data_IF_331798591914
#
_entry.id   IF_331798591914
#
_cell.length_a   1.000
_cell.length_b   1.000
_cell.length_c   1.000
_cell.angle_alpha   90.00
_cell.angle_beta   90.00
_cell.angle_gamma   90.00
#
_symmetry.space_group_name_H-M   'P 1'
#
loop_
_entity.id
_entity.type
_entity.pdbx_description
1 polymer ?
#
# COMPACT_ATOMS: atom_id res chain seq x y z
N UNK A 1 -5.91 -17.50 -27.69
CA UNK A 1 -6.49 -15.94 -27.70
C UNK A 1 -6.38 -15.56 -26.63
N UNK A 2 -5.82 -14.20 -26.85
CA UNK A 2 -6.02 -13.55 -25.98
C UNK A 2 -7.08 -12.64 -25.87
N UNK A 3 -7.68 -12.32 -24.32
CA UNK A 3 -8.69 -11.69 -24.39
C UNK A 3 -8.12 -10.33 -23.97
N UNK A 4 -8.92 -9.47 -24.85
CA UNK A 4 -8.45 -7.61 -24.68
C UNK A 4 -9.19 -7.44 -23.88
N UNK A 5 -8.17 -7.66 -22.54
CA UNK A 5 -9.00 -6.99 -20.96
C UNK A 5 -8.80 -5.51 -21.13
N UNK A 6 -9.99 -4.71 -21.14
CA UNK A 6 -10.08 -3.34 -21.52
C UNK A 6 -9.79 -2.74 -20.31
N UNK A 7 -8.04 -2.55 -19.97
CA UNK A 7 -7.85 -1.17 -19.18
C UNK A 7 -7.61 -0.47 -19.90
N UNK A 8 -7.75 0.74 -19.22
CA UNK A 8 -7.46 2.23 -19.69
C UNK A 8 -6.29 2.58 -19.53
N UNK A 9 -5.17 2.93 -20.13
CA UNK A 9 -3.69 3.23 -19.91
C UNK A 9 -3.81 4.91 -20.95
N UNK A 10 -3.54 5.82 -20.17
CA UNK A 10 -2.84 6.63 -20.71
C UNK A 10 -1.44 7.57 -20.41
N UNK A 11 -0.85 7.70 -21.47
CA UNK A 11 0.55 8.39 -21.58
C UNK A 11 0.26 10.11 -21.19
N UNK A 12 0.84 10.63 -20.05
CA UNK A 12 0.31 12.32 -20.30
C UNK A 12 1.31 12.79 -20.46
N UNK A 13 2.92 12.36 -21.00
CA UNK A 13 3.53 13.10 -21.45
C UNK A 13 5.37 12.18 -21.08
N UNK A 14 5.00 11.24 -20.14
CA UNK A 14 6.06 10.10 -20.02
C UNK A 14 7.59 9.74 -21.47
N UNK A 15 8.28 10.15 -22.23
CA UNK A 15 8.92 9.40 -22.90
C UNK A 15 9.42 7.64 -22.66
N UNK A 16 9.14 7.07 -21.64
CA UNK A 16 9.36 6.14 -21.34
C UNK A 16 8.31 5.16 -21.26
N UNK A 17 6.95 6.09 -21.48
CA UNK A 17 5.81 5.01 -21.22
C UNK A 17 5.49 3.99 -22.05
N UNK A 18 5.77 4.08 -23.57
CA UNK A 18 5.94 2.61 -24.48
C UNK A 18 6.94 1.55 -23.72
N UNK A 19 7.66 1.35 -22.84
CA UNK A 19 8.73 0.80 -21.82
C UNK A 19 7.78 -0.29 -21.30
N UNK A 20 7.05 0.50 -20.47
CA UNK A 20 5.93 -0.23 -19.87
C UNK A 20 4.61 -1.23 -20.61
N UNK A 21 4.46 -2.23 -20.71
CA UNK A 21 3.47 -3.27 -21.68
C UNK A 21 2.36 -3.68 -20.81
N UNK A 22 1.23 -3.16 -20.79
CA UNK A 22 -0.12 -3.66 -20.32
C UNK A 22 -0.74 -4.56 -20.78
N UNK A 23 -0.60 -5.23 -22.31
CA UNK A 23 -0.62 -5.82 -23.12
C UNK A 23 -0.48 -7.59 -22.66
N UNK A 24 0.46 -7.42 -21.39
CA UNK A 24 0.95 -8.88 -21.53
C UNK A 24 -0.47 -9.51 -20.80
N UNK A 25 -0.40 -10.68 -20.78
CA UNK A 25 -1.45 -11.32 -20.60
C UNK A 25 -0.98 -11.99 -19.32
N UNK A 26 0.26 -11.88 -18.89
CA UNK A 26 0.75 -12.39 -17.18
C UNK A 26 0.12 -11.61 -16.57
N UNK A 27 0.44 -10.18 -16.55
CA UNK A 27 0.70 -9.48 -15.61
C UNK A 27 -1.11 -9.32 -15.64
N UNK A 28 -2.17 -10.01 -15.98
CA UNK A 28 -3.76 -9.89 -15.26
C UNK A 28 -3.64 -11.14 -14.95
N UNK A 29 -3.42 -12.00 -15.58
CA UNK A 29 -3.31 -14.32 -15.28
C UNK A 29 -3.22 -14.39 -13.71
N UNK A 30 -2.28 -13.51 -12.95
CA UNK A 30 -2.25 -12.83 -11.68
C UNK A 30 -2.81 -12.24 -10.79
N UNK A 31 -3.58 -12.13 -11.28
CA UNK A 31 -4.97 -10.84 -10.49
C UNK A 31 -5.95 -11.79 -10.11
N UNK A 32 -6.88 -12.19 -9.00
CA UNK A 32 -7.71 -12.25 -9.24
C UNK A 32 -8.89 -11.57 -9.00
N UNK A 33 -10.04 -12.29 -8.93
CA UNK A 33 -10.97 -11.48 -9.10
C UNK A 33 -11.32 -10.11 -8.63
N UNK A 34 -11.06 -10.29 -7.37
CA UNK A 34 -11.19 -8.55 -6.39
C UNK A 34 -10.38 -7.37 -7.41
N UNK A 35 -9.02 -7.87 -7.80
CA UNK A 35 -7.98 -7.27 -8.38
C UNK A 35 -8.13 -6.57 -9.65
N UNK A 36 -8.69 -7.73 -10.59
CA UNK A 36 -9.07 -7.57 -11.72
C UNK A 36 -10.54 -6.58 -12.19
N UNK A 37 -11.30 -6.89 -10.87
CA UNK A 37 -12.57 -5.77 -11.19
C UNK A 37 -11.88 -4.37 -10.87
N UNK A 38 -10.94 -4.08 -10.38
CA UNK A 38 -10.30 -2.64 -9.61
C UNK A 38 -9.18 -2.30 -11.04
N UNK A 39 -8.69 -3.02 -11.91
CA UNK A 39 -7.53 -2.53 -12.66
C UNK A 39 -8.84 -2.37 -13.59
N UNK A 40 -9.68 -3.20 -14.28
CA UNK A 40 -10.45 -2.48 -15.00
C UNK A 40 -11.16 -1.11 -15.18
N UNK A 41 -11.51 -0.66 -13.51
CA UNK A 41 -11.93 0.49 -13.50
C UNK A 41 -11.26 1.25 -13.09
N UNK A 42 -10.22 1.59 -13.20
CA UNK A 42 -9.28 2.49 -12.68
C UNK A 42 -7.99 2.53 -14.17
N UNK A 43 -8.14 3.88 -14.13
CA UNK A 43 -7.69 3.87 -15.02
C UNK A 43 -6.20 4.52 -14.67
N UNK A 44 -5.43 4.13 -15.23
CA UNK A 44 -3.44 4.19 -15.01
C UNK A 44 -3.02 5.68 -16.17
N UNK A 45 -2.50 6.65 -15.36
CA UNK A 45 -2.03 7.58 -15.98
C UNK A 45 -0.36 7.23 -16.10
N UNK A 46 0.63 7.25 -16.98
CA UNK A 46 1.57 7.34 -17.07
C UNK A 46 2.33 8.74 -17.03
N UNK A 47 3.30 8.77 -16.21
CA UNK A 47 3.49 10.50 -16.29
C UNK A 47 5.01 10.45 -15.72
N UNK A 48 6.01 11.67 -16.19
CA UNK A 48 6.99 11.35 -15.91
C UNK A 48 7.76 11.67 -14.91
N UNK A 49 8.73 12.12 -14.12
CA UNK A 49 9.57 12.12 -12.60
C UNK A 49 9.10 13.30 -12.20
N UNK A 50 9.17 14.89 -13.36
CA UNK A 50 8.74 16.08 -12.92
C UNK A 50 7.14 15.77 -12.15
N UNK A 51 6.47 15.46 -13.40
CA UNK A 51 5.09 15.13 -13.04
C UNK A 51 4.35 14.36 -11.68
N UNK A 52 5.20 13.39 -11.51
CA UNK A 52 5.10 12.21 -10.48
C UNK A 52 5.37 13.17 -8.92
N UNK A 53 6.54 14.09 -9.50
CA UNK A 53 7.14 14.49 -7.91
C UNK A 53 5.82 16.00 -7.84
N UNK A 54 5.16 16.24 -8.55
CA UNK A 54 4.28 17.44 -8.81
C UNK A 54 2.87 16.82 -8.18
N UNK A 55 2.62 16.01 -8.72
CA UNK A 55 1.46 14.59 -8.04
C UNK A 55 1.35 14.37 -6.37
N UNK A 56 2.62 13.79 -6.00
CA UNK A 56 2.95 13.07 -5.17
C UNK A 56 3.24 14.25 -3.87
N UNK A 57 1.36 13.80 -3.00
CA UNK A 57 1.20 14.42 -2.12
C UNK A 57 2.17 14.97 -0.89
N UNK A 58 2.54 16.07 -0.26
CA UNK A 58 3.97 16.34 0.78
C UNK A 58 3.67 14.75 1.87
N UNK A 59 2.66 14.96 2.71
CA UNK A 59 2.23 13.80 3.29
C UNK A 59 2.90 12.64 3.43
N UNK A 60 2.65 11.71 2.10
CA UNK A 60 3.17 10.62 1.64
C UNK A 60 5.06 10.85 1.41
N UNK A 61 5.25 12.02 2.09
CA UNK A 61 7.02 11.79 1.99
C UNK A 61 8.04 11.25 2.98
N UNK A 62 6.56 11.33 4.21
CA UNK A 62 7.19 11.30 5.61
C UNK A 62 8.07 9.77 5.58
N UNK A 63 8.95 9.12 6.24
CA UNK A 63 9.55 8.24 6.56
C UNK A 63 10.26 7.57 7.52
N UNK A 64 10.67 6.55 7.69
CA UNK A 64 11.18 6.12 8.95
C UNK A 64 12.62 6.07 8.36
N UNK A 65 13.69 7.00 9.12
CA UNK A 65 15.22 6.68 8.86
C UNK A 65 15.32 5.52 9.38
N UNK A 66 16.53 4.49 8.79
CA UNK A 66 16.40 2.86 9.22
C UNK A 66 16.83 3.02 10.07
N UNK A 67 18.88 3.97 10.18
CA UNK A 67 19.21 3.31 11.74
C UNK A 67 18.36 3.60 12.82
N UNK A 68 18.27 4.81 13.27
CA UNK A 68 17.31 5.70 13.98
C UNK A 68 16.31 4.80 14.69
N UNK A 69 15.40 4.30 13.57
CA UNK A 69 14.14 3.38 13.75
C UNK A 69 14.73 1.85 14.81
N UNK A 70 15.57 1.39 13.78
CA UNK A 70 16.59 0.18 14.70
C UNK A 70 16.98 0.14 15.76
N UNK A 71 17.69 1.40 15.82
CA UNK A 71 18.03 1.82 17.18
C UNK A 71 17.11 1.82 18.67
N UNK A 72 15.95 2.68 17.98
CA UNK A 72 14.49 2.75 18.92
C UNK A 72 13.89 1.29 19.38
N UNK A 73 13.45 1.28 17.92
CA UNK A 73 13.15 -0.85 18.57
C UNK A 73 13.47 -1.01 19.42
N UNK A 74 15.33 -1.62 19.27
CA UNK A 74 16.28 -2.90 20.39
C UNK A 74 15.60 -1.59 21.56
N UNK A 75 15.44 -0.81 21.75
CA UNK A 75 15.76 0.29 23.49
C UNK A 75 14.40 -0.37 23.73
N UNK A 76 13.36 -0.12 22.95
CA UNK A 76 11.83 -0.77 23.57
C UNK A 76 12.00 -1.90 23.54
N UNK A 77 12.71 -2.80 22.91
CA UNK A 77 12.74 -4.47 23.67
C UNK A 77 13.59 -4.83 24.98
N UNK A 78 14.68 -3.93 25.58
CA UNK A 78 15.16 -4.24 26.48
C UNK A 78 14.16 -3.34 27.40
N UNK A 79 13.47 -2.78 27.43
CA UNK A 79 12.57 -2.01 28.24
C UNK A 79 11.19 -2.82 29.15
N UNK A 80 10.92 -3.20 30.43
CA UNK A 80 9.74 -3.64 30.53
C UNK A 80 8.26 -2.30 30.30
N UNK A 81 7.66 -2.45 29.39
CA UNK A 81 6.58 -1.87 29.08
C UNK A 81 5.77 -1.61 29.96
N UNK A 82 5.23 -0.40 30.66
CA UNK A 82 4.01 -0.56 31.34
C UNK A 82 2.93 -0.59 30.72
N UNK A 83 1.76 -1.39 31.57
CA UNK A 83 0.73 -1.62 30.77
C UNK A 83 -0.59 -1.41 30.18
N UNK A 84 -0.16 0.54 30.13
CA UNK A 84 -0.83 1.31 29.57
C UNK A 84 -0.47 2.04 28.62
N UNK A 85 0.77 1.64 28.47
CA UNK A 85 1.63 2.47 27.38
C UNK A 85 0.89 2.07 25.86
N UNK A 86 1.17 3.40 25.17
CA UNK A 86 0.81 3.09 24.04
C UNK A 86 2.11 2.36 22.98
N UNK A 87 1.83 1.84 22.14
CA UNK A 87 3.21 0.49 21.68
C UNK A 87 4.35 1.42 20.32
N UNK A 88 3.07 2.13 19.89
CA UNK A 88 3.82 2.73 18.52
C UNK A 88 4.26 3.98 19.31
N UNK A 89 3.42 4.88 20.62
CA UNK A 89 4.05 6.53 20.42
C UNK A 89 5.37 6.57 20.52
N UNK A 90 6.29 5.80 21.35
CA UNK A 90 8.33 6.32 21.10
C UNK A 90 8.44 6.33 19.97
N UNK A 91 7.98 5.79 18.50
CA UNK A 91 8.43 5.58 17.42
C UNK A 91 8.10 6.88 16.59
N UNK A 92 6.30 7.77 16.97
CA UNK A 92 6.13 8.90 16.19
C UNK A 92 6.70 10.06 15.88
N UNK A 93 7.59 10.02 16.54
CA UNK A 93 8.52 11.24 16.28
C UNK A 93 9.54 11.37 15.60
N UNK A 94 9.83 9.93 14.45
CA UNK A 94 10.90 9.25 14.04
C UNK A 94 10.69 9.49 12.67
N UNK A 95 9.38 9.42 12.13
CA UNK A 95 8.97 9.82 10.69
C UNK A 95 9.16 11.06 10.15
N UNK A 96 9.18 12.15 11.05
CA UNK A 96 9.14 13.38 10.76
C UNK A 96 10.39 13.49 10.54
N UNK A 97 12.05 12.62 10.60
CA UNK A 97 13.19 13.28 10.09
C UNK A 97 13.57 12.89 8.77
N UNK A 98 12.05 11.84 8.07
CA UNK A 98 11.87 11.81 6.84
C UNK A 98 11.66 13.14 6.04
N UNK A 99 11.01 14.05 6.24
CA UNK A 99 10.54 15.51 5.36
C UNK A 99 11.75 16.14 4.82
N UNK A 100 12.57 16.08 5.13
CA UNK A 100 13.78 16.84 4.93
C UNK A 100 13.92 16.76 2.68
N UNK A 101 14.20 17.30 2.19
CA UNK A 101 14.36 17.23 0.74
C UNK A 101 15.72 16.28 0.20
N UNK A 102 16.55 16.58 1.34
CA UNK A 102 17.49 15.28 1.24
C UNK A 102 17.33 13.84 1.40
N UNK A 103 16.67 13.82 2.26
CA UNK A 103 16.70 12.30 2.87
C UNK A 103 15.18 11.90 1.52
N UNK A 104 14.10 12.77 1.30
CA UNK A 104 13.24 12.24 0.03
C UNK A 104 14.06 11.76 -1.20
N UNK A 105 15.03 12.70 -1.38
CA UNK A 105 15.95 12.47 -2.44
C UNK A 105 16.31 11.34 -2.64
N UNK A 106 16.86 10.46 -1.36
CA UNK A 106 17.20 9.43 -1.81
C UNK A 106 16.52 8.25 -1.69
N UNK A 107 15.19 8.03 -1.45
CA UNK A 107 13.93 7.61 -1.40
C UNK A 107 13.34 7.13 -2.38
N UNK A 108 12.82 8.49 -3.24
CA UNK A 108 12.06 9.01 -3.98
C UNK A 108 12.01 8.12 -5.58
N UNK A 109 13.38 7.57 -6.06
CA UNK A 109 12.93 6.74 -7.13
C UNK A 109 12.61 5.00 -6.73
N UNK A 110 12.36 4.62 -5.45
CA UNK A 110 11.96 3.31 -5.13
C UNK A 110 10.29 3.65 -4.32
N UNK A 111 9.81 4.87 -4.15
CA UNK A 111 8.55 5.27 -3.14
C UNK A 111 8.02 5.91 -4.51
N UNK A 112 8.14 7.11 -4.91
CA UNK A 112 7.18 7.35 -6.04
C UNK A 112 7.62 6.94 -6.82
N UNK A 113 7.12 5.64 -7.43
CA UNK A 113 7.22 5.07 -8.89
C UNK A 113 6.16 4.74 -9.37
N UNK A 114 5.42 4.39 -8.28
CA UNK A 114 3.62 4.89 -8.46
C UNK A 114 2.74 5.33 -7.40
N UNK A 115 1.46 6.17 -8.06
CA UNK A 115 0.91 6.67 -6.67
C UNK A 115 -0.81 6.58 -6.77
N UNK A 116 -1.24 5.67 -5.81
CA UNK A 116 -2.91 5.36 -6.41
C UNK A 116 -3.42 6.83 -5.42
N UNK A 117 -4.42 7.28 -6.04
CA UNK A 117 -4.90 8.77 -5.58
C UNK A 117 -6.76 8.06 -5.42
N UNK A 118 -7.16 8.19 -4.17
CA UNK A 118 -8.69 7.91 -4.24
C UNK A 118 -9.25 8.78 -4.97
N UNK A 119 -10.85 8.83 -5.39
CA UNK A 119 -11.95 9.35 -6.28
C UNK A 119 -12.00 11.06 -5.54
N UNK A 120 -11.58 11.03 -3.60
CA UNK A 120 -12.02 12.14 -3.30
C UNK A 120 -10.52 13.28 -3.37
N UNK A 121 -9.38 12.35 -3.28
CA UNK A 121 -8.26 12.81 -3.76
C UNK A 121 -7.89 13.71 -4.83
N UNK A 122 -8.47 12.96 -5.48
CA UNK A 122 -8.39 13.03 -7.05
C UNK A 122 -8.99 14.00 -7.55
N UNK A 123 -10.49 14.40 -6.96
CA UNK A 123 -11.45 15.56 -7.22
C UNK A 123 -11.16 16.61 -6.64
N UNK A 124 -10.72 16.36 -5.01
CA UNK A 124 -9.25 17.96 -4.70
C UNK A 124 -8.85 18.59 -5.44
N UNK A 125 -8.34 17.82 -6.49
CA UNK A 125 -7.17 18.13 -7.35
C UNK A 125 -7.93 19.09 -8.47
N UNK A 126 -8.13 20.67 -8.69
CA UNK A 126 -9.10 21.18 -9.21
C UNK A 126 -8.08 21.16 -10.47
N UNK A 127 -8.57 21.82 -11.43
CA UNK A 127 -8.39 21.97 -12.93
C UNK A 127 -7.10 22.67 -13.07
N UNK A 128 -6.90 23.54 -12.86
CA UNK A 128 -5.39 24.13 -12.82
C UNK A 128 -4.43 23.84 -12.35
N UNK A 129 -4.67 22.38 -11.20
CA UNK A 129 -3.78 22.13 -10.96
C UNK A 129 -3.83 20.85 -12.01
N UNK A 130 -4.07 20.25 -12.24
CA UNK A 130 -3.78 19.33 -14.00
C UNK A 130 -3.56 19.61 -14.66
N UNK A 131 -4.14 21.24 -15.29
CA UNK A 131 -3.15 21.66 -16.18
C UNK A 131 -1.89 21.90 -15.95
N UNK A 132 -1.27 22.25 -15.03
CA UNK A 132 -0.04 22.43 -14.30
C UNK A 132 0.98 21.03 -14.61
N UNK A 133 0.05 20.17 -14.27
CA UNK A 133 0.97 18.38 -14.51
C UNK A 133 0.59 18.83 -15.85
N UNK A 134 -0.17 18.55 -17.01
CA UNK A 134 -0.18 18.00 -17.94
C UNK A 134 1.36 19.00 -18.84
N UNK A 135 1.16 20.19 -18.17
CA UNK A 135 2.41 20.90 -18.75
C UNK A 135 3.87 20.85 -18.97
N UNK A 136 3.93 19.54 -17.55
CA UNK A 136 5.38 18.63 -16.94
C UNK A 136 5.66 17.63 -18.69
N UNK A 137 4.27 17.25 -18.56
CA UNK A 137 4.61 16.57 -19.55
C UNK A 137 5.30 16.70 -20.98
N UNK A 138 5.64 15.73 -21.64
CA UNK A 138 6.28 15.65 -23.29
C UNK A 138 4.78 15.62 -23.85
N UNK A 139 4.75 16.50 -25.00
CA UNK A 139 3.21 16.76 -25.57
C UNK A 139 3.25 15.32 -26.94
N UNK A 140 5.16 15.45 -27.20
CA UNK A 140 5.04 13.88 -28.10
C UNK A 140 5.02 12.70 -27.92
N UNK A 141 4.90 12.59 -26.62
CA UNK A 141 4.64 11.22 -25.75
C UNK A 141 3.57 10.84 -25.54
N UNK A 142 2.43 12.38 -25.19
CA UNK A 142 1.16 11.51 -24.90
C UNK A 142 0.41 10.67 -25.91
N UNK A 143 -0.87 9.89 -25.13
CA UNK A 143 -1.65 9.05 -26.14
C UNK A 143 -2.45 10.19 -26.27
N UNK A 144 -3.61 9.77 -27.28
CA UNK A 144 -4.36 10.31 -28.41
C UNK A 144 -5.75 10.47 -26.99
N UNK A 145 -6.33 11.66 -26.74
CA UNK A 145 -7.26 11.43 -25.45
C UNK A 145 -6.67 11.63 -24.41
N UNK A 146 -5.85 11.44 -24.20
CA UNK A 146 -5.62 11.36 -23.30
C UNK A 146 -5.74 12.62 -21.69
N UNK A 147 -5.58 13.84 -22.49
CA UNK A 147 -5.59 15.24 -21.92
C UNK A 147 -6.95 15.80 -21.27
N UNK A 148 -7.85 15.12 -22.20
CA UNK A 148 -9.52 14.99 -21.91
C UNK A 148 -10.06 14.39 -20.93
N UNK A 149 -9.30 12.92 -21.30
CA UNK A 149 -9.16 11.45 -19.91
C UNK A 149 -9.03 12.59 -18.37
N UNK A 150 -8.01 12.70 -18.60
CA UNK A 150 -7.43 13.02 -17.39
C UNK A 150 -7.73 14.81 -16.37
N UNK A 151 -8.21 15.14 -17.50
CA UNK A 151 -8.83 16.55 -17.52
C UNK A 151 -10.42 16.64 -16.62
N UNK A 152 -11.07 15.34 -17.00
CA UNK A 152 -12.07 15.22 -16.99
C UNK A 152 -12.43 14.23 -15.83
N UNK A 153 -11.76 13.38 -15.21
CA UNK A 153 -11.88 12.52 -14.40
C UNK A 153 -11.98 12.82 -13.04
N UNK A 154 -13.04 12.68 -12.44
CA UNK A 154 -13.56 12.32 -11.07
C UNK A 154 -12.86 11.21 -10.42
N UNK A 155 -13.00 10.25 -10.62
CA UNK A 155 -12.52 9.30 -9.99
C UNK A 155 -11.37 8.57 -9.53
N UNK A 156 -10.81 7.91 -8.68
CA UNK A 156 -9.84 7.30 -8.55
C UNK A 156 -8.99 7.11 -9.72
N UNK A 157 -7.62 6.92 -9.38
CA UNK A 157 -6.79 6.92 -10.29
C UNK A 157 -5.33 6.16 -10.22
N UNK A 158 -4.72 5.72 -10.66
CA UNK A 158 -3.49 5.28 -10.83
C UNK A 158 -2.09 5.40 -11.87
N UNK A 159 -1.47 6.25 -10.62
CA UNK A 159 -0.64 6.81 -11.76
C UNK A 159 1.04 6.37 -11.20
N UNK A 160 1.35 6.04 -12.90
CA UNK A 160 3.17 4.81 -12.84
C UNK A 160 4.40 6.32 -13.51
N UNK A 161 4.96 6.22 -12.87
CA UNK A 161 6.31 6.99 -13.39
C UNK A 161 7.15 5.58 -13.84
N UNK A 162 7.21 5.77 -15.08
CA UNK A 162 7.69 5.01 -16.44
C UNK A 162 9.67 5.04 -16.40
N UNK A 163 10.11 6.15 -16.06
CA UNK A 163 11.29 6.29 -15.75
C UNK A 163 11.85 6.22 -14.70
N UNK A 164 11.23 5.99 -13.60
CA UNK A 164 11.75 5.37 -12.37
C UNK A 164 11.33 3.63 -12.48
N UNK A 165 10.16 2.91 -13.05
CA UNK A 165 10.10 1.79 -13.22
C UNK A 165 11.35 0.90 -14.05
N UNK A 166 11.66 1.98 -14.92
CA UNK A 166 12.53 1.67 -15.71
C UNK A 166 14.40 1.26 -14.91
N UNK A 167 14.68 2.94 -14.64
CA UNK A 167 15.57 2.84 -14.05
C UNK A 167 15.33 1.94 -12.43
N UNK A 168 14.44 1.69 -11.81
CA UNK A 168 14.84 0.62 -10.77
C UNK A 168 15.26 -0.12 -11.53
N UNK A 169 14.42 -0.94 -12.57
CA UNK A 169 14.86 -2.54 -13.23
C UNK A 169 16.59 -2.21 -13.52
N UNK A 170 17.01 -1.43 -14.47
CA UNK A 170 18.50 -1.61 -14.68
C UNK A 170 19.14 -1.00 -13.66
N UNK A 171 19.21 -0.47 -12.60
CA UNK A 171 19.77 -0.38 -11.54
C UNK A 171 19.94 -1.90 -10.35
N UNK A 172 18.86 -2.54 -10.70
CA UNK A 172 19.03 -4.22 -10.17
C UNK A 172 19.08 -5.25 -11.15
N UNK A 173 19.55 -5.39 -12.20
CA UNK A 173 19.47 -6.29 -13.31
C UNK A 173 18.28 -7.00 -13.39
N UNK A 174 17.24 -6.32 -13.29
CA UNK A 174 16.26 -7.38 -13.58
C UNK A 174 15.06 -6.94 -14.91
N UNK A 175 14.21 -7.43 -14.80
CA UNK A 175 13.42 -7.41 -16.20
C UNK A 175 12.35 -5.85 -15.87
N UNK A 176 12.18 -5.25 -16.70
CA UNK A 176 11.27 -4.07 -16.72
C UNK A 176 9.53 -4.27 -15.92
N UNK A 177 9.16 -5.69 -16.88
CA UNK A 177 7.23 -5.77 -16.46
C UNK A 177 7.94 -6.68 -14.84
N UNK A 178 8.63 -7.12 -14.61
CA UNK A 178 8.75 -7.60 -13.34
C UNK A 178 8.81 -5.94 -11.92
N UNK A 179 9.33 -5.00 -12.18
CA UNK A 179 8.94 -4.01 -11.49
C UNK A 179 8.04 -3.52 -11.92
N UNK A 180 7.16 -2.77 -13.12
CA UNK A 180 5.81 -2.80 -13.54
C UNK A 180 4.95 -3.62 -12.57
N UNK A 181 4.75 -4.85 -12.90
CA UNK A 181 3.71 -5.27 -11.86
C UNK A 181 3.86 -5.13 -10.78
N UNK A 182 5.12 -5.19 -10.25
CA UNK A 182 4.83 -5.13 -8.66
C UNK A 182 4.51 -3.39 -8.12
N UNK A 183 4.46 -2.73 -8.81
CA UNK A 183 4.36 -1.61 -8.70
C UNK A 183 3.21 -1.23 -8.86
N UNK A 184 2.51 -1.59 -10.14
CA UNK A 184 1.16 -1.61 -10.66
C UNK A 184 0.12 -2.48 -9.36
N UNK A 185 0.41 -3.96 -9.22
CA UNK A 185 -0.33 -4.85 -7.72
C UNK A 185 -0.09 -4.06 -6.31
N UNK A 186 1.14 -3.15 -6.18
CA UNK A 186 1.09 -2.16 -5.14
C UNK A 186 -0.43 -1.47 -4.61
N UNK A 187 -0.25 -0.70 -5.81
CA UNK A 187 -1.31 0.64 -6.20
C UNK A 187 -2.52 -0.02 -6.16
N UNK A 188 -2.88 -1.01 -6.82
CA UNK A 188 -3.72 -1.96 -7.00
C UNK A 188 -4.58 -2.76 -5.23
N UNK A 189 -3.23 -2.41 -4.37
CA UNK A 189 -3.27 -2.97 -3.00
C UNK A 189 -3.92 -1.95 -2.20
N UNK A 190 -3.18 -0.64 -2.63
CA UNK A 190 -4.04 0.69 -1.90
C UNK A 190 -5.24 0.56 -2.66
N UNK A 191 -5.98 0.39 -3.59
CA UNK A 191 -7.04 0.60 -4.13
C UNK A 191 -8.16 -0.68 -3.45
N UNK A 192 -7.82 -2.00 -3.16
CA UNK A 192 -8.04 -2.83 -2.79
C UNK A 192 -9.10 -2.02 -1.09
N UNK A 193 -7.99 -1.76 -0.93
CA UNK A 193 -7.90 -0.92 1.07
C UNK A 193 -8.60 0.03 0.93
N UNK A 194 -9.07 1.06 -0.07
CA UNK A 194 -9.76 2.47 -0.49
C UNK A 194 -10.87 1.87 -0.17
N UNK A 195 -11.94 2.46 0.91
CA UNK A 195 -13.40 2.95 1.76
C UNK A 195 -14.06 4.13 1.18
N UNK A 196 -14.46 4.11 0.19
CA UNK A 196 -15.32 5.15 -0.31
C UNK A 196 -15.64 6.09 1.23
N UNK A 197 -15.10 7.49 1.31
CA UNK A 197 -14.72 8.65 1.92
C UNK A 197 -15.68 8.83 3.13
N UNK A 198 -15.87 8.51 4.35
CA UNK A 198 -16.29 9.76 5.22
C UNK A 198 -15.76 10.28 6.20
N UNK A 199 -14.02 9.94 6.13
CA UNK A 199 -13.60 9.90 7.49
C UNK A 199 -12.29 10.24 7.31
N UNK A 200 -11.53 10.79 7.75
CA UNK A 200 -9.67 11.11 7.53
C UNK A 200 -8.81 9.67 7.29
N UNK A 201 -8.01 10.09 6.27
CA UNK A 201 -7.21 8.69 5.65
C UNK A 201 -6.36 7.91 7.25
N UNK A 202 -6.24 7.17 7.84
CA UNK A 202 -5.26 6.35 8.54
C UNK A 202 -3.73 6.56 8.15
N UNK A 203 -3.62 6.64 6.94
CA UNK A 203 -2.35 6.68 6.76
C UNK A 203 -1.99 8.15 7.01
N UNK A 204 -2.45 8.83 6.98
CA UNK A 204 -1.79 10.05 7.54
C UNK A 204 -1.24 9.89 8.99
N UNK A 205 -1.29 9.00 9.46
CA UNK A 205 -0.86 8.34 10.98
C UNK A 205 0.52 7.79 10.39
N UNK A 206 1.32 7.67 11.19
CA UNK A 206 2.71 7.01 11.15
C UNK A 206 2.54 5.44 11.04
N UNK A 207 1.94 5.24 11.96
CA UNK A 207 1.36 3.65 12.20
C UNK A 207 0.62 3.08 11.15
N UNK A 208 -0.28 3.82 10.46
CA UNK A 208 -1.47 3.76 9.77
C UNK A 208 -0.82 2.97 8.30
N UNK A 209 0.07 4.13 8.06
CA UNK A 209 1.52 4.48 6.72
C UNK A 209 1.89 2.89 6.84
N UNK A 210 2.26 2.30 8.51
CA UNK A 210 3.44 1.08 7.93
C UNK A 210 2.33 0.02 7.83
N UNK A 211 1.01 -0.12 8.38
CA UNK A 211 0.35 -0.58 7.92
C UNK A 211 -0.55 -0.73 6.79
N UNK A 212 -0.64 0.22 6.12
CA UNK A 212 -1.06 -0.02 4.54
C UNK A 212 0.12 -0.18 3.93
N UNK A 213 1.28 0.47 4.10
CA UNK A 213 2.31 0.23 2.49
C UNK A 213 2.63 -1.39 2.80
N UNK A 214 2.81 -2.01 4.15
CA UNK A 214 3.04 -3.37 4.45
C UNK A 214 2.13 -4.51 3.77
N UNK A 215 0.66 -4.08 4.08
CA UNK A 215 -0.44 -4.55 3.02
C UNK A 215 -0.45 -4.51 1.91
N UNK A 216 -0.62 -3.65 1.27
CA UNK A 216 0.25 -3.48 -0.17
C UNK A 216 1.12 -4.13 -1.11
N UNK A 217 1.98 -3.83 0.13
CA UNK A 217 3.18 -4.63 -0.89
C UNK A 217 3.18 -6.48 -0.72
N UNK A 218 2.22 -6.58 0.36
CA UNK A 218 1.75 -7.96 0.64
C UNK A 218 0.68 -8.26 -0.45
N UNK A 219 -0.12 -7.34 -0.87
CA UNK A 219 -0.70 -7.93 -2.09
C UNK A 219 -0.18 -8.15 -3.21
N UNK A 220 0.90 -7.03 -3.49
CA UNK A 220 2.16 -7.26 -4.28
C UNK A 220 2.45 -8.52 -4.59
N UNK A 221 3.08 -9.02 -3.62
CA UNK A 221 4.52 -9.92 -3.51
C UNK A 221 3.90 -11.13 -3.19
N UNK A 222 2.56 -11.78 -3.15
CA UNK A 222 1.63 -12.79 -3.58
C UNK A 222 1.29 -12.85 -4.91
N UNK A 223 1.51 -11.96 -5.65
CA UNK A 223 1.53 -12.20 -7.01
C UNK A 223 2.57 -12.79 -8.08
N UNK A 224 3.34 -13.33 -7.23
CA UNK A 224 4.71 -13.09 -7.80
C UNK A 224 5.12 -14.91 -7.27
N UNK A 225 6.00 -15.61 -8.03
CA UNK A 225 6.40 -17.49 -7.41
C UNK A 225 7.68 -17.61 -7.54
N UNK A 226 8.39 -18.16 -6.86
CA UNK A 226 9.53 -18.83 -7.45
C UNK A 226 10.86 -17.78 -7.68
N UNK A 227 11.59 -17.60 -8.50
CA UNK A 227 12.29 -16.58 -8.70
C UNK A 227 11.71 -15.17 -9.03
N UNK A 228 10.68 -15.26 -9.09
CA UNK A 228 10.11 -13.79 -9.08
C UNK A 228 9.77 -13.07 -7.67
N UNK A 229 9.10 -13.81 -7.34
CA UNK A 229 9.12 -13.91 -5.72
C UNK A 229 10.16 -13.15 -4.95
N UNK A 230 11.28 -14.06 -5.14
CA UNK A 230 12.30 -13.75 -4.45
C UNK A 230 13.19 -12.37 -4.87
N UNK A 231 12.52 -11.70 -6.09
CA UNK A 231 13.27 -10.25 -6.90
C UNK A 231 12.56 -9.57 -6.34
N UNK A 232 11.06 -9.30 -6.40
CA UNK A 232 10.27 -8.45 -5.81
C UNK A 232 10.39 -8.18 -4.03
N UNK A 233 11.05 -9.91 -3.33
CA UNK A 233 11.41 -9.43 -2.32
C UNK A 233 12.21 -8.53 -1.86
N UNK A 234 13.24 -8.59 -3.24
CA UNK A 234 14.60 -7.74 -3.25
C UNK A 234 14.44 -6.07 -2.93
N UNK A 235 13.27 -6.18 -4.47
CA UNK A 235 13.02 -4.65 -4.52
C UNK A 235 11.94 -4.20 -3.08
N UNK A 236 11.49 -5.01 -2.37
CA UNK A 236 10.79 -4.20 -1.62
C UNK A 236 11.81 -3.92 -0.32
N UNK A 237 12.67 -4.70 -0.12
CA UNK A 237 13.51 -4.62 0.63
C UNK A 237 14.94 -2.90 0.69
N UNK A 238 14.47 -2.40 -0.45
CA UNK A 238 14.86 -0.87 -0.99
C UNK A 238 14.16 0.04 -0.40
N UNK A 239 12.59 -0.28 -0.40
CA UNK A 239 11.52 0.99 0.26
C UNK A 239 11.92 1.07 1.56
N UNK A 240 11.23 1.92 2.18
CA UNK A 240 11.67 2.50 3.50
C UNK A 240 11.45 1.36 4.22
N UNK A 241 11.69 1.49 5.77
CA UNK A 241 10.73 0.13 6.62
C UNK A 241 9.47 0.11 6.67
N UNK A 242 8.91 1.07 6.90
CA UNK A 242 7.09 1.05 6.66
C UNK A 242 6.52 0.14 5.29
N UNK A 243 7.37 0.21 4.53
CA UNK A 243 7.27 -0.81 3.15
C UNK A 243 7.32 -2.07 3.07
N UNK A 244 8.47 -2.59 4.33
CA UNK A 244 9.15 -3.97 4.13
C UNK A 244 8.52 -5.25 5.10
N UNK A 245 7.25 -4.50 5.90
CA UNK A 245 6.60 -5.19 6.76
C UNK A 245 5.47 -6.53 6.17
N UNK A 246 5.70 -6.68 4.86
CA UNK A 246 5.03 -7.71 4.15
C UNK A 246 4.99 -8.97 4.24
N UNK A 247 5.75 -9.22 5.17
CA UNK A 247 6.40 -10.98 5.52
C UNK A 247 5.83 -11.19 6.47
N UNK A 248 5.74 -10.15 7.69
CA UNK A 248 5.30 -10.15 9.17
C UNK A 248 3.79 -10.53 8.62
N UNK A 249 3.28 -9.95 8.27
CA UNK A 249 1.52 -9.36 8.21
C UNK A 249 1.41 -10.50 6.74
N UNK A 250 1.89 -11.74 6.13
CA UNK A 250 1.24 -12.75 5.71
C UNK A 250 1.00 -13.94 7.07
N UNK A 251 2.10 -13.46 7.92
CA UNK A 251 2.16 -14.15 8.93
C UNK A 251 1.26 -14.52 10.52
N UNK A 252 1.75 -13.37 10.65
CA UNK A 252 0.87 -13.32 12.00
C UNK A 252 -0.96 -12.48 11.69
N UNK A 253 -1.72 -12.94 12.52
CA UNK A 253 -3.30 -12.14 12.27
C UNK A 253 -3.25 -10.98 12.74
N UNK A 254 -3.69 -10.00 12.86
CA UNK A 254 -4.51 -8.82 13.50
C UNK A 254 -5.66 -9.20 14.57
N UNK A 255 -5.91 -8.77 15.50
CA UNK A 255 -4.65 -8.49 16.27
C UNK A 255 -4.04 -9.19 16.87
N UNK A 256 -2.90 -8.97 17.36
CA UNK A 256 -1.24 -10.35 17.98
C UNK A 256 -2.60 -10.10 19.63
N UNK A 257 -2.05 -11.57 19.79
CA UNK A 257 -2.95 -12.39 20.87
C UNK A 257 -3.26 -11.73 22.27
N UNK A 258 -2.17 -10.65 22.86
CA UNK A 258 -2.09 -9.63 24.06
C UNK A 258 -3.67 -9.11 23.83
N UNK A 259 -4.04 -8.71 23.06
CA UNK A 259 -5.64 -7.87 22.81
C UNK A 259 -7.31 -8.25 23.02
N UNK A 260 -6.66 -9.89 22.53
CA UNK A 260 -7.96 -10.85 23.02
C UNK A 260 -8.42 -10.90 23.84
N UNK A 261 -7.95 -10.64 25.45
CA UNK A 261 -8.52 -10.92 26.49
C UNK A 261 -9.29 -9.37 27.04
N UNK A 262 -9.47 -8.68 26.30
CA UNK A 262 -10.15 -7.30 26.56
C UNK A 262 -11.82 -7.85 26.36
N UNK A 263 -12.58 -7.50 27.21
CA UNK A 263 -14.14 -7.90 27.43
C UNK A 263 -14.40 -6.61 26.84
N UNK A 264 -14.21 -5.40 26.09
CA UNK A 264 -14.83 -4.64 24.97
C UNK A 264 -14.28 -5.05 23.94
N UNK A 265 -13.24 -5.76 23.90
CA UNK A 265 -13.15 -6.50 21.65
C UNK A 265 -13.73 -7.29 21.87
N UNK A 266 -14.41 -8.12 22.61
CA UNK A 266 -15.49 -8.88 22.39
C UNK A 266 -16.86 -8.81 21.65
N UNK A 267 -17.33 -7.26 21.91
CA UNK A 267 -18.21 -6.99 21.33
C UNK A 267 -17.99 -6.49 19.87
N UNK A 268 -16.88 -5.86 19.58
CA UNK A 268 -16.86 -5.78 18.40
C UNK A 268 -16.02 -7.21 17.10
N UNK A 269 -15.81 -8.06 18.33
CA UNK A 269 -15.13 -9.20 17.53
C UNK A 269 -16.46 -10.12 17.53
N UNK A 270 -17.58 -9.98 18.49
CA UNK A 270 -19.33 -10.64 18.05
C UNK A 270 -19.67 -10.23 16.94
N UNK A 271 -19.68 -8.96 16.60
CA UNK A 271 -20.48 -8.14 15.29
C UNK A 271 -19.00 -8.74 14.32
N UNK A 272 -18.04 -8.66 14.29
CA UNK A 272 -17.46 -8.73 13.06
C UNK A 272 -17.12 -10.58 12.71
N UNK A 273 -17.64 -11.23 13.79
CA UNK A 273 -17.44 -12.77 14.30
C UNK A 273 -19.09 -13.06 13.31
N UNK A 274 -19.64 -12.70 13.73
CA UNK A 274 -21.27 -12.69 13.22
C UNK A 274 -21.56 -12.45 11.82
N UNK A 275 -20.41 -11.22 11.41
CA UNK A 275 -20.47 -11.05 9.94
C UNK A 275 -19.39 -11.90 9.09
N UNK A 276 -18.52 -12.42 9.67
CA UNK A 276 -17.65 -13.28 9.06
C UNK A 276 -18.53 -14.61 9.10
N UNK A 277 -19.07 -15.38 9.89
CA UNK A 277 -19.58 -16.47 9.42
C UNK A 277 -20.99 -16.49 9.08
N UNK A 278 -21.90 -14.83 8.91
CA UNK A 278 -22.55 -14.66 7.69
C UNK A 278 -22.36 -15.00 6.25
N UNK A 279 -20.52 -14.73 5.73
CA UNK A 279 -20.03 -14.93 4.68
C UNK A 279 -19.40 -16.16 4.54
N UNK A 280 -19.79 -17.12 5.04
CA UNK A 280 -19.31 -18.61 5.10
C UNK A 280 -17.99 -18.40 6.01
N UNK A 281 -16.99 -17.39 6.40
CA UNK A 281 -15.98 -17.38 7.19
C UNK A 281 -16.33 -18.45 8.39
N UNK A 282 -15.00 -18.71 9.04
CA UNK A 282 -15.42 -19.93 10.29
C UNK A 282 -15.07 -18.82 11.71
N UNK A 283 -15.35 -19.50 12.84
CA UNK A 283 -15.20 -18.48 13.88
C UNK A 283 -13.90 -19.51 14.30
N UNK A 284 -12.99 -18.16 14.52
CA UNK A 284 -11.85 -18.22 15.20
C UNK A 284 -11.78 -18.21 16.53
N UNK A 285 -12.96 -18.39 17.07
CA UNK A 285 -12.79 -18.90 18.58
C UNK A 285 -13.03 -20.24 19.01
N UNK A 286 -13.75 -20.78 18.52
CA UNK A 286 -13.62 -22.50 18.17
C UNK A 286 -12.54 -22.94 18.74
N UNK A 287 -12.13 -23.58 19.91
CA UNK A 287 -10.90 -23.80 20.50
C UNK A 287 -11.82 -25.38 20.05
N UNK A 288 -10.89 -26.07 18.97
CA UNK A 288 -10.45 -27.60 18.53
C UNK A 288 -12.03 -27.97 18.46
N UNK A 289 -12.58 -28.58 17.45
CA UNK A 289 -12.81 -29.91 16.65
C UNK A 289 -12.84 -30.02 14.95
N UNK A 290 -12.98 -28.62 14.61
CA UNK A 290 -11.83 -28.37 13.04
C UNK A 290 -11.40 -27.35 12.75
N UNK A 291 -10.01 -27.70 12.22
CA UNK A 291 -9.72 -26.04 11.97
C UNK A 291 -10.80 -25.86 10.78
N UNK A 292 -11.09 -24.29 10.93
CA UNK A 292 -11.10 -23.60 9.62
C UNK A 292 -10.70 -24.01 8.90
N UNK A 293 -10.93 -24.33 7.42
CA UNK A 293 -10.38 -24.54 6.19
C UNK A 293 -9.19 -23.19 6.22
N UNK A 294 -7.78 -23.40 5.64
CA UNK A 294 -6.60 -22.89 6.24
C UNK A 294 -6.48 -21.21 5.85
N UNK A 295 -6.81 -20.24 6.79
CA UNK A 295 -7.45 -19.05 6.96
C UNK A 295 -5.98 -18.51 6.32
N UNK A 296 -5.73 -17.69 4.84
CA UNK A 296 -4.86 -16.80 4.98
C UNK A 296 -4.82 -15.74 5.56
N UNK A 297 -3.50 -15.57 7.19
CA UNK A 297 -3.48 -14.60 8.02
C UNK A 297 -3.76 -13.30 6.73
N UNK A 298 -3.07 -12.96 6.00
CA UNK A 298 -2.95 -11.59 5.26
C UNK A 298 -3.82 -11.22 4.83
N UNK A 299 -4.91 -11.94 4.30
CA UNK A 299 -6.08 -11.77 3.70
C UNK A 299 -7.06 -11.11 4.48
N UNK A 300 -7.09 -12.28 6.03
CA UNK A 300 -7.57 -11.43 7.09
C UNK A 300 -7.46 -10.18 7.70
N UNK A 301 -5.73 -9.88 7.71
CA UNK A 301 -5.61 -8.90 7.69
C UNK A 301 -5.68 -7.41 6.87
N UNK A 302 -6.04 -7.84 5.66
CA UNK A 302 -6.38 -6.88 4.66
C UNK A 302 -7.57 -6.46 4.87
N UNK A 303 -9.12 -7.41 4.94
CA UNK A 303 -10.14 -6.98 5.62
C UNK A 303 -10.64 -6.49 6.97
N UNK A 304 -9.62 -6.84 7.83
CA UNK A 304 -9.77 -5.97 9.18
C UNK A 304 -9.58 -4.47 9.24
N UNK A 305 -8.09 -4.38 8.35
CA UNK A 305 -7.78 -3.13 8.26
C UNK A 305 -9.03 -2.37 7.07
N UNK A 306 -9.11 -2.76 5.99
CA UNK A 306 -10.23 -2.05 5.14
C UNK A 306 -11.43 -1.71 5.87
N UNK A 307 -12.21 -2.86 6.70
CA UNK A 307 -13.39 -2.16 7.55
C UNK A 307 -12.85 -1.38 8.82
N UNK A 308 -11.92 -1.50 9.75
CA UNK A 308 -11.46 -0.60 9.99
C UNK A 308 -11.74 1.19 9.81
N UNK A 309 -11.24 1.18 8.51
CA UNK A 309 -11.14 2.46 7.81
C UNK A 309 -12.93 2.54 7.19
N UNK A 310 -13.49 1.53 6.73
CA UNK A 310 -14.77 2.14 6.34
C UNK A 310 -15.77 2.57 7.51
N UNK A 311 -15.47 1.85 8.54
CA UNK A 311 -16.22 2.01 10.15
C UNK A 311 -15.68 3.45 10.65
N UNK A 312 -15.16 3.75 10.51
CA UNK A 312 -13.92 4.31 11.29
C UNK A 312 -13.98 4.17 12.67
N UNK A 313 -13.42 2.87 12.50
CA UNK A 313 -12.97 2.01 13.85
C UNK A 313 -11.77 2.81 14.64
N UNK A 314 -10.80 2.94 13.62
CA UNK A 314 -9.67 3.44 14.32
C UNK A 314 -9.30 4.47 15.09
N UNK A 315 -10.23 5.25 15.13
CA UNK A 315 -10.48 7.02 15.82
C UNK A 315 -10.40 6.74 17.23
N UNK A 316 -10.80 5.20 17.30
CA UNK A 316 -11.03 4.74 18.68
C UNK A 316 -9.83 4.70 19.54
N UNK A 317 -9.53 4.95 20.61
CA UNK A 317 -8.07 4.80 20.89
C UNK A 317 -7.94 3.19 21.28
N UNK A 318 -9.07 2.61 22.17
CA UNK A 318 -9.03 1.20 22.02
C UNK A 318 -8.90 0.07 20.77
N UNK A 319 -9.46 0.82 19.63
CA UNK A 319 -9.35 -0.25 18.53
C UNK A 319 -7.75 0.42 17.73
N UNK A 320 -7.64 1.61 17.81
CA UNK A 320 -6.12 2.17 17.15
C UNK A 320 -5.09 1.91 17.88
N UNK A 321 -5.06 0.98 19.44
CA UNK A 321 -3.73 0.49 20.05
C UNK A 321 -3.43 -0.85 19.67
N UNK A 322 -4.48 -1.81 19.26
CA UNK A 322 -3.51 -2.78 18.59
C UNK A 322 -3.38 -2.68 17.29
N UNK A 323 -3.72 -1.54 16.64
CA UNK A 323 -3.09 -1.36 15.41
C UNK A 323 -2.17 -0.81 15.18
N UNK A 324 -1.96 0.25 16.26
CA UNK A 324 -0.29 0.53 16.64
C UNK A 324 0.91 -0.39 17.60
N UNK A 325 0.36 -1.71 18.23
CA UNK A 325 0.79 -2.72 18.61
C UNK A 325 1.18 -3.72 17.24
N UNK A 326 0.25 -3.79 16.14
CA UNK A 326 0.49 -4.51 14.98
C UNK A 326 1.68 -3.25 14.09
N UNK A 327 1.46 -2.52 14.06
CA UNK A 327 2.21 -1.45 13.16
C UNK A 327 3.88 -1.81 13.70
N UNK A 328 4.10 -1.55 14.97
CA UNK A 328 5.35 -1.83 15.63
C UNK A 328 5.74 -3.46 15.59
N UNK A 329 4.94 -4.57 15.94
CA UNK A 329 5.47 -5.84 15.32
C UNK A 329 5.65 -5.94 13.85
N UNK A 330 5.29 -5.12 12.70
CA UNK A 330 5.85 -4.61 11.38
C UNK A 330 6.87 -4.54 11.20
N UNK A 331 7.15 -3.16 12.04
CA UNK A 331 8.83 -2.43 11.67
C UNK A 331 9.97 -3.08 12.37
N UNK A 332 9.51 -4.22 13.31
CA UNK A 332 10.36 -5.27 14.31
C UNK A 332 11.05 -6.21 13.16
N UNK A 333 10.17 -7.07 12.59
CA UNK A 333 10.00 -8.19 11.84
C UNK A 333 10.82 -6.81 9.99
N UNK A 334 10.71 -6.25 9.78
CA UNK A 334 11.47 -5.20 8.58
C UNK A 334 12.66 -5.12 8.95
N UNK A 335 12.98 -5.05 10.22
CA UNK A 335 14.63 -4.32 10.58
C UNK A 335 15.69 -5.57 11.16
N UNK A 336 14.88 -6.57 11.06
CA UNK A 336 15.25 -7.95 11.98
C UNK A 336 15.20 -6.84 13.95
N UNK A 337 14.93 -6.40 14.02
CA UNK A 337 15.20 -5.15 15.57
C UNK A 337 14.79 -6.08 16.55
#
# INVERSE_FOLDING_TARGET
MGRDIPITVHNLGSPEGKKLDFAREELYRRMDAPMMNLAIRIPVYLVNEAQMDLLYPPERRRFFPEEPLRRRLRELREREPRDDEDPFAPLEDLDRWGEDLWNWNRVKDVVAVGLYLSGSAMGARGKAFREEVLRLGEEKARTEGAEEAFLDHEGPAIFLCPERVVGWAAKRGVRVALVQDKVYYHELGHALMDTADPYPDPYRESWGRVVEESLANLVAWRRFQGKEAAWVARLIREQPPEYRGYAAAALRPFPYYEVLWNPFFREFWEDYLRWSLRRGFPDPFLPSLFPPLPMDLGEWNLLAWREAKRLGLWRRPEVARPWRAFAKGLLEEALGA
#
